data_IF_842921754090
#
_entry.id   IF_842921754090
#
_cell.length_a   1.000
_cell.length_b   1.000
_cell.length_c   1.000
_cell.angle_alpha   90.00
_cell.angle_beta   90.00
_cell.angle_gamma   90.00
#
_symmetry.space_group_name_H-M   'P 1'
#
loop_
_entity.id
_entity.type
_entity.pdbx_description
1 polymer ?
#
# COMPACT_ATOMS: atom_id res chain seq x y z
N UNK A 1 -30.36 30.83 -40.12
CA UNK A 1 -30.63 31.30 -38.70
C UNK A 1 -31.17 29.88 -38.17
N UNK A 2 -29.93 28.85 -37.65
CA UNK A 2 -30.64 27.67 -37.07
C UNK A 2 -31.15 27.83 -35.83
N UNK A 3 -32.08 27.20 -35.70
CA UNK A 3 -33.03 27.53 -34.77
C UNK A 3 -32.21 26.43 -33.39
N UNK A 4 -32.10 27.28 -32.07
CA UNK A 4 -31.38 27.18 -31.11
C UNK A 4 -32.44 27.43 -30.10
N UNK A 5 -32.33 26.33 -28.70
CA UNK A 5 -32.80 26.51 -27.65
C UNK A 5 -32.06 27.58 -26.23
N UNK A 6 -32.38 28.80 -25.86
CA UNK A 6 -31.52 28.98 -24.58
C UNK A 6 -32.85 28.83 -23.37
N UNK A 7 -31.92 27.91 -22.49
CA UNK A 7 -32.22 27.95 -20.87
C UNK A 7 -31.50 28.66 -20.06
N UNK A 8 -32.36 29.73 -19.03
CA UNK A 8 -31.53 30.38 -18.19
C UNK A 8 -32.80 30.30 -16.86
N UNK A 9 -32.68 30.64 -15.44
CA UNK A 9 -33.30 30.25 -14.44
C UNK A 9 -33.26 29.91 -13.34
N UNK A 10 -33.99 29.24 -12.61
CA UNK A 10 -34.06 28.22 -11.22
C UNK A 10 -34.74 27.06 -11.28
N UNK A 11 -34.77 25.92 -11.10
CA UNK A 11 -35.15 24.55 -10.97
C UNK A 11 -35.29 23.93 -9.63
N UNK A 12 -36.22 23.63 -9.20
CA UNK A 12 -35.84 23.25 -7.84
C UNK A 12 -35.60 21.60 -7.78
N UNK A 13 -35.45 20.72 -8.83
CA UNK A 13 -35.52 19.38 -9.50
C UNK A 13 -35.30 19.21 -10.56
N UNK A 14 -34.10 18.33 -10.88
CA UNK A 14 -33.51 17.83 -12.12
C UNK A 14 -33.54 16.47 -12.03
N UNK A 15 -34.47 15.25 -12.57
CA UNK A 15 -33.61 13.99 -12.41
C UNK A 15 -33.46 13.68 -13.56
N UNK A 16 -31.82 13.06 -13.88
CA UNK A 16 -31.41 12.87 -15.18
C UNK A 16 -30.57 11.03 -15.32
N UNK A 17 -31.20 10.53 -13.77
CA UNK A 17 -30.90 9.13 -13.59
C UNK A 17 -31.13 8.08 -15.07
N UNK A 18 -32.65 8.85 -16.06
CA UNK A 18 -32.93 8.06 -16.92
C UNK A 18 -32.56 8.13 -18.05
N UNK A 19 -31.48 9.29 -18.30
CA UNK A 19 -31.03 9.74 -19.87
C UNK A 19 -29.68 8.82 -19.69
N UNK A 20 -29.86 8.17 -20.97
CA UNK A 20 -28.81 6.96 -21.48
C UNK A 20 -28.29 7.73 -22.57
N UNK A 21 -28.02 9.57 -23.14
CA UNK A 21 -27.55 10.18 -23.67
C UNK A 21 -27.45 11.28 -23.99
N UNK A 22 -26.49 12.22 -23.56
CA UNK A 22 -27.19 13.61 -23.72
C UNK A 22 -26.42 14.60 -24.59
N UNK A 23 -25.78 13.32 -25.40
CA UNK A 23 -24.95 13.89 -26.15
C UNK A 23 -25.51 13.90 -28.06
N UNK A 24 -27.40 13.41 -27.63
CA UNK A 24 -28.13 12.92 -29.13
C UNK A 24 -29.30 13.93 -29.07
N UNK A 25 -29.44 15.12 -28.38
CA UNK A 25 -30.17 16.30 -28.26
C UNK A 25 -30.22 16.52 -30.00
N UNK A 26 -31.41 16.48 -30.29
CA UNK A 26 -31.61 16.57 -31.78
C UNK A 26 -31.51 17.86 -32.20
N UNK A 27 -31.12 19.13 -31.28
CA UNK A 27 -31.27 20.48 -31.74
C UNK A 27 -29.81 21.23 -30.79
N UNK A 28 -29.50 22.75 -31.03
CA UNK A 28 -28.94 22.91 -30.82
C UNK A 28 -28.92 23.78 -29.40
N UNK A 29 -28.50 24.26 -28.08
CA UNK A 29 -28.93 24.59 -27.04
C UNK A 29 -27.60 25.56 -26.32
N UNK A 30 -27.92 25.85 -25.86
CA UNK A 30 -27.44 26.65 -24.64
C UNK A 30 -27.89 26.76 -22.85
N UNK A 31 -26.74 26.73 -22.10
CA UNK A 31 -27.23 27.05 -20.86
C UNK A 31 -26.68 28.60 -20.07
N UNK A 32 -27.31 29.38 -20.15
CA UNK A 32 -27.10 30.58 -18.89
C UNK A 32 -26.88 30.88 -17.66
N UNK A 33 -26.58 30.25 -16.90
CA UNK A 33 -26.07 30.74 -15.65
C UNK A 33 -27.56 29.23 -15.13
N UNK A 34 -28.44 28.28 -15.93
CA UNK A 34 -29.27 27.35 -15.02
C UNK A 34 -28.94 27.12 -13.32
N UNK A 35 -29.45 27.06 -12.24
CA UNK A 35 -29.58 26.91 -11.38
C UNK A 35 -30.38 26.06 -10.86
N UNK A 36 -29.72 25.05 -10.27
CA UNK A 36 -31.00 23.74 -9.80
C UNK A 36 -30.58 23.38 -8.58
N UNK A 37 -31.39 23.43 -7.62
CA UNK A 37 -31.36 23.40 -6.57
C UNK A 37 -30.83 21.86 -6.06
N UNK A 38 -31.47 20.64 -6.58
CA UNK A 38 -31.08 19.20 -7.02
C UNK A 38 -31.14 18.60 -8.17
N UNK A 39 -29.65 17.93 -8.56
CA UNK A 39 -29.79 16.92 -9.48
C UNK A 39 -29.23 15.92 -8.96
N UNK A 40 -30.16 14.43 -9.25
CA UNK A 40 -30.29 13.01 -9.50
C UNK A 40 -29.26 12.32 -10.38
N UNK A 41 -28.25 12.06 -10.32
CA UNK A 41 -27.61 11.75 -11.40
C UNK A 41 -27.12 9.47 -10.84
N UNK A 42 -28.08 8.83 -11.05
CA UNK A 42 -28.07 7.54 -10.07
C UNK A 42 -27.67 7.73 -8.53
N UNK A 43 -26.23 7.33 -8.00
CA UNK A 43 -25.79 7.22 -6.60
C UNK A 43 -25.73 9.25 -6.09
N UNK A 44 -25.45 8.98 -7.27
CA UNK A 44 -24.62 11.13 -6.64
C UNK A 44 -25.63 11.65 -6.80
N UNK A 45 -26.17 12.81 -6.25
CA UNK A 45 -26.42 14.06 -5.97
C UNK A 45 -25.59 15.31 -6.11
N UNK A 46 -26.37 16.05 -6.58
CA UNK A 46 -25.58 17.36 -6.96
C UNK A 46 -26.65 18.14 -5.98
N UNK A 47 -26.32 19.58 -5.16
CA UNK A 47 -27.30 20.23 -4.69
C UNK A 47 -26.42 21.75 -4.73
N UNK A 48 -27.48 22.78 -4.98
CA UNK A 48 -26.96 23.83 -4.88
C UNK A 48 -26.51 24.06 -6.38
N UNK A 49 -26.62 23.37 -7.75
CA UNK A 49 -26.17 23.26 -8.89
C UNK A 49 -26.26 24.17 -9.78
N UNK A 50 -25.12 25.13 -10.18
CA UNK A 50 -25.25 26.02 -11.22
C UNK A 50 -24.60 25.66 -12.68
N UNK A 51 -25.20 25.35 -13.99
CA UNK A 51 -24.77 24.89 -14.99
C UNK A 51 -24.82 25.78 -16.07
N UNK A 52 -23.83 25.93 -16.64
CA UNK A 52 -23.32 26.89 -17.94
C UNK A 52 -22.49 26.30 -19.23
N UNK A 53 -22.79 25.96 -20.46
CA UNK A 53 -23.22 25.53 -21.18
C UNK A 53 -23.41 25.40 -22.67
N UNK A 54 -23.34 24.57 -23.46
CA UNK A 54 -23.69 24.51 -24.80
C UNK A 54 -23.54 22.82 -25.07
N UNK A 55 -24.85 22.54 -26.18
CA UNK A 55 -24.81 21.36 -26.65
C UNK A 55 -25.07 21.00 -28.12
N UNK A 56 -24.50 20.54 -29.28
CA UNK A 56 -25.27 20.16 -30.36
C UNK A 56 -25.30 18.78 -30.48
N UNK A 57 -26.11 18.06 -31.76
CA UNK A 57 -25.80 16.73 -31.89
C UNK A 57 -24.57 16.35 -32.33
N UNK A 58 -24.30 15.11 -31.18
CA UNK A 58 -22.71 14.38 -30.88
C UNK A 58 -21.54 15.36 -30.08
N UNK A 59 -21.71 16.75 -29.77
CA UNK A 59 -21.11 17.52 -28.76
C UNK A 59 -21.79 18.13 -27.62
N UNK A 60 -20.94 18.54 -26.79
CA UNK A 60 -21.61 19.19 -25.44
C UNK A 60 -19.85 19.86 -24.46
N UNK A 61 -20.01 20.95 -24.23
CA UNK A 61 -19.38 21.60 -22.93
C UNK A 61 -19.81 22.33 -21.89
N UNK A 62 -20.00 21.54 -21.13
CA UNK A 62 -20.47 22.17 -19.89
C UNK A 62 -19.93 22.46 -18.87
N UNK A 63 -19.90 23.86 -18.02
CA UNK A 63 -19.05 23.85 -16.63
C UNK A 63 -20.09 23.74 -15.35
N UNK A 64 -20.04 23.18 -14.35
CA UNK A 64 -21.24 22.75 -13.04
C UNK A 64 -20.06 23.42 -12.52
N UNK A 65 -20.86 23.95 -11.37
CA UNK A 65 -20.39 24.54 -9.82
C UNK A 65 -21.59 23.69 -8.81
N UNK A 66 -21.04 23.07 -7.97
CA UNK A 66 -22.77 22.54 -6.79
C UNK A 66 -21.41 22.47 -5.45
N UNK A 67 -22.46 21.68 -4.45
CA UNK A 67 -21.43 21.92 -3.38
C UNK A 67 -20.23 20.79 -3.02
N UNK A 68 -20.94 19.39 -3.83
CA UNK A 68 -19.97 18.40 -4.08
C UNK A 68 -19.47 18.03 -5.29
N UNK A 69 -19.56 19.04 -6.59
CA UNK A 69 -17.95 19.00 -7.19
C UNK A 69 -18.37 20.41 -7.91
N UNK A 70 -17.18 20.57 -8.64
CA UNK A 70 -16.91 21.89 -9.76
C UNK A 70 -15.91 21.33 -10.66
N UNK A 71 -16.52 21.54 -11.86
CA UNK A 71 -15.67 21.52 -12.98
C UNK A 71 -16.16 21.96 -14.58
N UNK A 72 -15.79 20.62 -15.45
CA UNK A 72 -15.94 21.03 -16.35
C UNK A 72 -16.13 19.48 -17.25
N UNK A 73 -17.32 19.44 -18.20
CA UNK A 73 -17.49 18.30 -19.42
C UNK A 73 -17.41 18.67 -20.70
N UNK A 74 -16.99 18.06 -21.11
CA UNK A 74 -17.09 17.99 -22.68
C UNK A 74 -16.99 16.98 -23.23
N UNK A 75 -17.96 16.32 -24.42
CA UNK A 75 -18.23 15.68 -25.33
C UNK A 75 -18.13 15.90 -26.69
N UNK A 76 -17.23 15.21 -27.56
CA UNK A 76 -17.00 15.32 -28.63
C UNK A 76 -17.04 13.88 -29.62
N UNK A 77 -17.27 13.90 -31.10
CA UNK A 77 -17.59 12.67 -31.98
C UNK A 77 -16.44 12.15 -31.54
N UNK A 78 -16.55 10.48 -31.37
CA UNK A 78 -15.12 9.64 -31.42
C UNK A 78 -13.94 10.16 -31.14
N UNK A 79 -14.29 10.66 -29.59
CA UNK A 79 -13.44 10.77 -28.53
C UNK A 79 -14.30 10.66 -27.00
N UNK A 80 -13.29 10.07 -26.16
CA UNK A 80 -13.51 10.09 -24.70
C UNK A 80 -14.18 11.45 -24.45
N UNK A 81 -14.65 10.85 -23.50
CA UNK A 81 -15.47 12.20 -22.72
C UNK A 81 -13.98 12.80 -21.68
N UNK A 82 -14.48 14.20 -21.92
CA UNK A 82 -13.35 14.89 -21.25
C UNK A 82 -14.07 15.58 -19.54
N UNK A 83 -13.47 14.99 -18.21
CA UNK A 83 -14.18 15.37 -17.12
C UNK A 83 -13.09 16.11 -16.30
N UNK A 84 -13.15 17.49 -16.17
CA UNK A 84 -11.78 17.88 -16.11
C UNK A 84 -12.63 18.75 -14.63
N UNK A 85 -12.34 17.97 -13.05
CA UNK A 85 -12.70 18.42 -11.45
C UNK A 85 -11.82 19.25 -10.90
N UNK A 86 -12.36 20.56 -10.39
CA UNK A 86 -11.52 21.30 -9.68
C UNK A 86 -11.04 20.75 -8.57
N UNK A 87 -12.41 20.27 -8.32
CA UNK A 87 -12.96 20.15 -6.67
C UNK A 87 -13.94 18.77 -6.53
N UNK A 88 -14.06 17.56 -5.56
CA UNK A 88 -14.80 16.72 -5.50
C UNK A 88 -14.98 16.34 -3.96
N UNK A 89 -16.11 16.63 -3.74
CA UNK A 89 -16.02 16.29 -1.86
C UNK A 89 -16.80 14.63 -2.00
N UNK A 90 -16.32 14.12 -1.19
CA UNK A 90 -16.73 12.94 -1.02
C UNK A 90 -17.14 12.54 0.57
N UNK A 91 -18.07 12.46 1.26
CA UNK A 91 -18.44 11.70 2.11
C UNK A 91 -17.43 10.78 2.37
N UNK A 92 -17.01 10.52 4.06
CA UNK A 92 -16.78 9.67 4.75
C UNK A 92 -17.54 8.42 4.59
N UNK A 93 -16.92 7.04 4.34
CA UNK A 93 -17.04 5.79 4.00
C UNK A 93 -17.29 5.09 4.80
N UNK A 94 -18.36 4.23 5.56
CA UNK A 94 -18.05 3.05 6.48
C UNK A 94 -16.50 2.07 6.18
N UNK A 95 -16.00 1.88 7.43
CA UNK A 95 -14.58 1.07 6.83
C UNK A 95 -15.15 -0.36 6.49
N UNK A 96 -14.39 -0.93 5.83
CA UNK A 96 -14.97 -2.05 5.54
C UNK A 96 -16.27 -2.62 4.14
N UNK A 97 -17.05 -1.25 3.95
CA UNK A 97 -17.79 -1.66 3.00
C UNK A 97 -17.50 -0.65 1.58
N UNK A 98 -17.47 -1.79 0.30
CA UNK A 98 -17.15 -1.05 -0.84
C UNK A 98 -17.82 -0.02 -1.04
N UNK A 99 -16.92 1.30 -1.79
CA UNK A 99 -18.10 2.47 -1.96
C UNK A 99 -18.86 2.57 -3.43
N UNK A 100 -18.25 1.50 -3.92
CA UNK A 100 -18.81 1.61 -5.44
C UNK A 100 -19.27 -0.14 -5.82
N UNK A 101 -20.66 -0.05 -6.17
CA UNK A 101 -21.20 -1.22 -7.34
C UNK A 101 -20.79 -1.72 -8.17
N UNK A 102 -20.39 -2.94 -8.33
CA UNK A 102 -20.38 -3.54 -9.51
C UNK A 102 -21.46 -2.98 -10.68
N UNK A 103 -22.64 -2.69 -10.50
CA UNK A 103 -23.60 -2.78 -11.29
C UNK A 103 -23.68 -1.17 -12.23
N UNK A 104 -22.32 -0.26 -12.04
CA UNK A 104 -22.07 0.67 -12.69
C UNK A 104 -21.25 0.50 -13.97
N UNK A 105 -20.16 -0.95 -13.77
CA UNK A 105 -19.43 -1.03 -14.98
C UNK A 105 -20.45 -0.74 -16.27
N UNK A 106 -21.63 -1.39 -16.85
CA UNK A 106 -21.77 -1.43 -17.80
C UNK A 106 -22.07 0.49 -18.26
N UNK A 107 -22.40 1.04 -17.13
CA UNK A 107 -22.71 2.36 -17.28
C UNK A 107 -21.53 3.42 -17.63
N UNK A 108 -20.58 3.08 -17.19
CA UNK A 108 -19.29 3.76 -17.37
C UNK A 108 -18.86 3.74 -18.40
N UNK A 109 -18.88 5.35 -18.94
CA UNK A 109 -18.28 5.54 -20.47
C UNK A 109 -16.88 5.52 -20.97
N UNK A 110 -16.67 5.66 -21.93
CA UNK A 110 -14.91 5.95 -22.45
C UNK A 110 -14.92 7.67 -22.08
N UNK A 111 -13.95 7.74 -21.23
CA UNK A 111 -13.55 8.80 -20.22
C UNK A 111 -12.13 9.42 -20.15
N UNK A 112 -11.82 10.77 -20.09
CA UNK A 112 -10.53 10.98 -19.84
C UNK A 112 -10.95 11.97 -18.95
N UNK A 113 -10.55 11.39 -17.52
CA UNK A 113 -10.83 12.32 -15.91
C UNK A 113 -9.58 12.73 -14.97
N UNK A 114 -9.63 14.26 -14.76
CA UNK A 114 -8.26 14.67 -14.52
C UNK A 114 -8.81 15.40 -12.81
N UNK A 115 -8.98 15.27 -11.85
CA UNK A 115 -9.18 15.60 -10.35
C UNK A 115 -8.85 16.53 -9.63
N UNK A 116 -8.46 17.50 -9.87
CA UNK A 116 -7.48 18.90 -9.35
C UNK A 116 -7.22 18.42 -7.64
N UNK A 117 -8.58 18.07 -7.25
CA UNK A 117 -8.64 18.47 -5.43
C UNK A 117 -9.51 17.06 -5.13
N UNK A 118 -9.45 16.31 -4.30
CA UNK A 118 -10.37 15.47 -3.27
C UNK A 118 -10.33 15.81 -2.51
N UNK A 119 -11.74 16.11 -1.56
CA UNK A 119 -11.71 16.22 -0.26
C UNK A 119 -12.40 15.62 0.45
N UNK A 120 -12.33 14.54 1.75
CA UNK A 120 -12.99 12.88 1.93
C UNK A 120 -13.09 13.80 3.80
N UNK A 121 -14.81 14.09 3.91
CA UNK A 121 -14.90 13.98 5.32
C UNK A 121 -14.29 16.29 5.27
N UNK A 122 -14.11 16.50 4.15
CA UNK A 122 -13.60 17.93 4.15
C UNK A 122 -12.21 17.87 4.40
N UNK A 123 -11.24 16.50 4.55
CA UNK A 123 -10.22 16.88 4.45
C UNK A 123 -9.63 16.38 3.33
N UNK A 124 -8.27 17.25 2.83
CA UNK A 124 -7.58 17.20 1.86
C UNK A 124 -7.08 15.67 1.69
N UNK A 125 -7.19 14.74 0.69
CA UNK A 125 -7.37 13.78 0.05
C UNK A 125 -6.71 13.59 -1.36
N UNK A 126 -6.56 14.67 -1.58
CA UNK A 126 -4.87 14.56 -3.04
C UNK A 126 -6.14 15.03 -4.25
N UNK A 127 -5.30 14.59 -5.21
CA UNK A 127 -5.59 14.67 -6.99
C UNK A 127 -5.27 13.47 -8.08
N UNK A 128 -6.12 13.00 -8.43
CA UNK A 128 -6.19 11.79 -9.47
C UNK A 128 -6.41 12.65 -10.93
N UNK A 129 -5.30 11.63 -12.09
CA UNK A 129 -5.67 11.55 -13.20
C UNK A 129 -6.08 9.99 -13.62
N UNK A 130 -6.77 9.64 -14.54
CA UNK A 130 -7.33 8.22 -15.44
C UNK A 130 -8.22 8.29 -15.98
N UNK A 131 -8.29 7.63 -17.21
CA UNK A 131 -8.80 7.34 -18.35
C UNK A 131 -10.02 6.04 -18.25
N UNK A 132 -11.34 5.99 -18.08
CA UNK A 132 -12.09 5.14 -18.27
C UNK A 132 -12.27 4.44 -19.53
N UNK A 133 -12.04 2.89 -19.83
CA UNK A 133 -12.54 2.17 -20.96
C UNK A 133 -13.37 1.25 -20.81
N UNK A 134 -14.93 1.34 -21.11
CA UNK A 134 -15.33 0.08 -21.04
C UNK A 134 -15.06 -1.07 -21.71
N UNK A 135 -15.09 -2.83 -21.27
CA UNK A 135 -14.74 -3.92 -21.92
C UNK A 135 -16.08 -4.77 -22.02
N UNK A 136 -16.03 -5.81 -22.69
CA UNK A 136 -17.35 -6.70 -22.62
C UNK A 136 -17.91 -6.83 -21.17
N UNK A 137 -16.68 -7.24 -19.73
CA UNK A 137 -17.10 -7.78 -19.18
C UNK A 137 -16.23 -7.11 -18.00
N UNK A 138 -15.79 -5.67 -18.09
CA UNK A 138 -14.41 -5.15 -16.98
C UNK A 138 -14.81 -3.94 -17.43
N UNK A 139 -14.13 -3.24 -16.59
CA UNK A 139 -13.74 -1.35 -16.74
C UNK A 139 -12.51 -1.28 -16.89
N UNK A 140 -11.41 -1.12 -17.66
CA UNK A 140 -10.20 -0.58 -17.60
C UNK A 140 -10.07 0.79 -17.60
N UNK A 141 -9.55 0.70 -16.31
CA UNK A 141 -8.69 2.64 -15.95
C UNK A 141 -7.10 2.67 -16.48
N UNK A 142 -6.91 3.51 -17.71
CA UNK A 142 -5.57 3.75 -18.00
C UNK A 142 -5.18 4.93 -17.47
N UNK A 143 -4.02 5.08 -17.79
CA UNK A 143 -3.29 6.52 -17.43
C UNK A 143 -3.11 6.68 -15.48
N UNK A 144 -3.65 5.80 -14.78
CA UNK A 144 -3.84 5.87 -13.63
C UNK A 144 -2.72 6.90 -12.84
N UNK A 145 -2.85 7.69 -12.47
CA UNK A 145 -1.84 8.36 -11.31
C UNK A 145 -2.55 9.55 -10.19
N UNK A 146 -1.84 9.29 -9.08
CA UNK A 146 -2.49 9.92 -7.72
C UNK A 146 -1.50 10.72 -7.03
N UNK A 147 -1.63 11.76 -6.41
CA UNK A 147 -0.89 12.03 -5.18
C UNK A 147 -2.08 11.91 -3.99
N UNK A 148 -1.21 11.39 -2.76
CA UNK A 148 -2.63 11.09 -1.99
C UNK A 148 -1.67 11.18 -0.55
N UNK A 149 -2.17 12.71 0.27
CA UNK A 149 -1.24 12.58 1.93
C UNK A 149 0.10 12.17 2.21
N UNK A 150 0.83 12.57 0.56
CA UNK A 150 2.13 12.33 0.36
C UNK A 150 2.72 11.09 -0.02
N UNK A 151 1.95 10.13 -0.36
CA UNK A 151 1.81 8.73 -1.65
C UNK A 151 1.42 9.32 -2.60
N UNK A 152 3.23 8.88 -3.77
CA UNK A 152 2.89 9.28 -5.55
C UNK A 152 2.32 7.62 -6.15
N UNK A 153 0.84 7.60 -6.53
CA UNK A 153 0.48 6.43 -7.41
C UNK A 153 0.69 6.79 -8.56
N UNK A 154 1.52 5.25 -9.24
CA UNK A 154 1.29 5.48 -10.73
C UNK A 154 1.24 3.57 -11.22
N UNK A 155 0.04 3.85 -11.66
CA UNK A 155 -0.07 2.56 -12.70
C UNK A 155 0.84 2.04 -13.70
N UNK A 156 1.43 0.64 -13.86
CA UNK A 156 2.36 0.51 -14.47
C UNK A 156 1.27 -0.11 -15.74
N UNK A 157 0.47 -0.86 -15.69
CA UNK A 157 -0.30 -1.04 -16.77
C UNK A 157 -2.09 -0.75 -16.28
N UNK A 158 -2.98 -0.68 -16.65
CA UNK A 158 -4.44 -0.60 -16.37
C UNK A 158 -4.61 -1.02 -15.40
N UNK A 159 -5.21 -0.41 -14.46
CA UNK A 159 -6.25 -1.07 -13.30
C UNK A 159 -7.62 -1.47 -13.94
N UNK A 160 -7.63 -2.98 -13.70
CA UNK A 160 -8.99 -3.89 -14.33
C UNK A 160 -10.21 -4.17 -13.17
N UNK A 161 -11.45 -3.69 -13.51
CA UNK A 161 -12.02 -3.81 -12.19
C UNK A 161 -13.39 -4.78 -13.35
N UNK A 162 -13.49 -6.09 -13.12
CA UNK A 162 -14.60 -6.99 -13.34
C UNK A 162 -16.01 -6.91 -12.93
N UNK A 163 -16.89 -7.70 -13.48
CA UNK A 163 -18.04 -7.91 -13.53
C UNK A 163 -18.26 -8.79 -12.21
N UNK A 164 -17.08 -9.77 -12.25
CA UNK A 164 -17.10 -10.56 -11.07
C UNK A 164 -16.68 -10.18 -9.87
N UNK A 165 -16.77 -8.44 -9.92
CA UNK A 165 -16.79 -7.63 -8.84
C UNK A 165 -14.83 -8.19 -8.19
N UNK A 166 -13.80 -8.16 -9.50
CA UNK A 166 -12.60 -8.23 -8.99
C UNK A 166 -11.68 -7.19 -9.27
N UNK A 167 -10.66 -6.31 -8.54
CA UNK A 167 -10.11 -5.25 -9.27
C UNK A 167 -8.66 -5.94 -8.73
N UNK A 168 -7.86 -5.57 -9.98
CA UNK A 168 -6.27 -6.11 -10.09
C UNK A 168 -5.50 -4.50 -10.47
N UNK A 169 -4.19 -4.25 -9.88
CA UNK A 169 -3.11 -3.06 -9.78
C UNK A 169 -2.21 -3.50 -10.11
N UNK A 170 -1.58 -2.86 -11.04
CA UNK A 170 -0.29 -3.37 -11.44
C UNK A 170 0.52 -2.07 -11.78
N UNK A 171 1.02 -1.72 -10.50
CA UNK A 171 1.92 -0.64 -10.74
C UNK A 171 3.08 -0.17 -9.19
N UNK A 172 3.37 1.17 -8.81
CA UNK A 172 3.99 1.68 -8.11
C UNK A 172 4.04 2.87 -6.98
N UNK A 173 3.78 2.86 -5.69
CA UNK A 173 3.53 3.83 -4.73
C UNK A 173 4.58 4.34 -4.15
N UNK A 174 5.19 5.21 -4.44
CA UNK A 174 6.55 6.21 -3.79
C UNK A 174 6.03 7.03 -2.95
N UNK A 175 7.21 7.50 -1.90
CA UNK A 175 7.33 8.44 -1.11
C UNK A 175 8.04 9.25 -0.56
N UNK A 176 8.43 9.93 -0.39
CA UNK A 176 9.70 10.60 0.03
C UNK A 176 10.16 10.15 1.28
N UNK A 177 9.32 10.97 2.51
CA UNK A 177 9.55 10.92 3.78
C UNK A 177 8.38 9.86 5.12
N UNK A 178 8.50 9.42 5.10
CA UNK A 178 7.71 8.17 6.06
C UNK A 178 7.35 8.82 7.40
N UNK A 179 8.10 10.19 7.91
CA UNK A 179 7.78 10.55 8.94
C UNK A 179 6.93 11.52 8.25
N UNK A 180 6.48 11.96 7.70
CA UNK A 180 5.49 13.04 7.06
C UNK A 180 3.87 12.12 6.56
N UNK A 181 4.15 11.37 5.98
CA UNK A 181 3.04 10.20 5.54
C UNK A 181 2.83 9.04 6.93
N UNK A 182 3.76 8.89 7.52
CA UNK A 182 2.15 8.18 8.85
C UNK A 182 1.23 9.10 9.47
N UNK A 183 1.41 10.07 9.81
CA UNK A 183 0.96 10.73 10.53
C UNK A 183 -0.15 11.55 9.59
N UNK A 184 -0.19 11.86 8.33
CA UNK A 184 -1.27 11.86 7.27
C UNK A 184 -2.21 10.60 7.03
N UNK A 185 -1.66 9.54 7.28
CA UNK A 185 -2.69 8.17 7.67
C UNK A 185 -3.38 8.25 8.83
N UNK A 186 -2.65 8.51 9.76
CA UNK A 186 -2.90 8.15 11.24
C UNK A 186 -2.25 7.60 12.32
N UNK A 187 -1.00 7.38 11.54
CA UNK A 187 -0.27 6.48 11.97
C UNK A 187 1.01 7.01 13.13
N UNK A 188 1.07 6.66 13.81
CA UNK A 188 2.81 7.21 14.41
C UNK A 188 3.96 7.60 13.97
N UNK A 189 4.47 9.02 13.86
CA UNK A 189 5.63 9.03 13.18
C UNK A 189 6.77 8.18 13.96
N UNK A 190 7.19 6.92 13.34
CA UNK A 190 7.77 5.71 13.66
C UNK A 190 9.05 5.25 13.11
N UNK A 191 8.95 5.67 11.25
CA UNK A 191 9.44 5.96 10.59
C UNK A 191 10.36 6.76 10.08
N UNK A 192 11.64 7.49 9.87
CA UNK A 192 11.56 8.96 8.70
C UNK A 192 12.57 7.76 7.65
N UNK A 193 12.62 8.50 6.25
CA UNK A 193 13.40 7.72 5.26
C UNK A 193 13.29 9.00 4.52
N UNK A 194 14.25 8.45 3.47
CA UNK A 194 14.35 9.58 2.40
C UNK A 194 13.82 9.74 0.80
N UNK A 195 13.44 8.02 0.74
CA UNK A 195 12.60 7.06 -0.25
C UNK A 195 12.08 6.03 -0.01
N UNK A 196 11.23 6.20 -0.51
CA UNK A 196 10.31 4.37 -0.47
C UNK A 196 9.51 4.49 -1.22
N UNK A 197 10.17 2.76 -2.22
CA UNK A 197 9.42 2.44 -3.59
C UNK A 197 9.06 1.23 -3.05
N UNK A 198 7.84 1.34 -3.57
CA UNK A 198 6.60 0.01 -3.26
C UNK A 198 6.17 -0.16 -4.84
N UNK A 199 6.58 -1.86 -5.33
CA UNK A 199 5.82 -2.07 -6.31
C UNK A 199 4.66 -2.65 -5.99
N UNK A 200 3.76 -3.16 -6.68
CA UNK A 200 2.62 -4.04 -6.48
C UNK A 200 2.22 -4.53 -7.65
N UNK A 201 1.90 -5.78 -7.88
CA UNK A 201 0.62 -6.78 -8.47
C UNK A 201 0.05 -7.57 -7.99
N UNK A 202 -1.36 -7.14 -7.80
CA UNK A 202 -2.21 -7.14 -6.23
C UNK A 202 -3.40 -7.20 -7.11
N UNK A 203 -4.54 -8.15 -6.64
CA UNK A 203 -6.02 -8.17 -6.62
C UNK A 203 -6.66 -8.19 -5.64
N UNK A 204 -8.02 -7.39 -5.30
CA UNK A 204 -8.54 -7.47 -4.47
C UNK A 204 -10.26 -7.69 -4.82
N UNK A 205 -11.07 -8.29 -4.24
CA UNK A 205 -12.58 -8.23 -4.12
C UNK A 205 -13.11 -6.88 -4.12
N UNK A 206 -13.96 -6.39 -5.09
CA UNK A 206 -15.12 -5.34 -5.08
C UNK A 206 -14.16 -4.51 -6.26
N UNK A 207 -14.47 -2.90 -6.09
CA UNK A 207 -13.85 -2.03 -6.47
C UNK A 207 -12.65 -1.54 -6.66
N UNK A 208 -12.03 -0.50 -7.58
CA UNK A 208 -10.76 -0.50 -7.48
C UNK A 208 -10.53 0.21 -5.95
N UNK A 209 -11.69 1.40 -5.45
CA UNK A 209 -11.71 2.23 -3.98
C UNK A 209 -11.54 1.34 -3.00
N UNK A 210 -12.25 -0.43 -2.76
CA UNK A 210 -12.10 -1.11 -2.11
C UNK A 210 -11.06 -1.70 -1.57
N UNK A 211 -10.21 -1.37 -1.60
CA UNK A 211 -8.41 -1.72 -1.16
C UNK A 211 -8.27 -2.06 0.54
N UNK A 212 -8.26 -3.07 0.72
CA UNK A 212 -8.08 -3.53 1.88
C UNK A 212 -7.09 -5.07 2.19
N UNK A 213 -5.80 -4.48 2.97
CA UNK A 213 -4.74 -5.47 2.91
C UNK A 213 -4.69 -6.57 3.28
N UNK A 214 -5.76 -7.31 4.28
CA UNK A 214 -6.50 -8.77 4.92
C UNK A 214 -7.36 -9.01 3.44
N UNK A 215 -7.41 -8.15 2.72
CA UNK A 215 -8.08 -8.94 0.88
C UNK A 215 -7.35 -9.04 -0.23
N UNK A 216 -6.00 -8.71 0.50
CA UNK A 216 -5.16 -8.96 -1.27
C UNK A 216 -4.92 -10.08 -1.46
N UNK A 217 -4.69 -10.25 -2.73
CA UNK A 217 -3.66 -11.30 -3.05
C UNK A 217 -2.43 -11.25 -4.52
N UNK A 218 -1.54 -11.74 -4.45
CA UNK A 218 -0.95 -11.46 -5.06
C UNK A 218 0.87 -10.75 -4.85
N UNK A 219 1.72 -10.21 -5.43
CA UNK A 219 2.99 -9.89 -5.07
C UNK A 219 3.46 -8.48 -4.80
N UNK A 220 3.98 -8.15 -3.65
CA UNK A 220 4.13 -6.63 -3.26
C UNK A 220 6.00 -6.68 -3.23
N UNK A 221 6.73 -5.73 -3.64
CA UNK A 221 7.75 -5.66 -3.61
C UNK A 221 8.34 -4.33 -2.65
N UNK A 222 8.98 -4.15 -1.63
CA UNK A 222 9.02 -2.85 -1.01
C UNK A 222 10.77 -2.59 -0.91
N UNK A 223 10.98 -1.37 -0.96
CA UNK A 223 12.26 -0.49 -1.20
C UNK A 223 12.05 0.86 -0.24
N UNK A 224 13.03 0.54 1.31
CA UNK A 224 13.14 1.93 1.66
C UNK A 224 14.34 2.43 1.74
N UNK A 225 15.36 3.55 1.56
CA UNK A 225 16.53 4.04 1.45
C UNK A 225 16.20 5.33 2.46
N UNK A 226 17.42 4.79 3.17
CA UNK A 226 18.65 5.87 3.95
C UNK A 226 16.83 6.75 5.32
N UNK A 227 17.70 6.18 6.88
CA UNK A 227 16.14 6.64 7.39
C UNK A 227 16.66 5.46 9.21
N UNK A 228 15.72 6.35 9.50
CA UNK A 228 16.10 5.59 11.46
C UNK A 228 14.54 5.39 11.33
N UNK A 229 14.61 4.14 12.51
CA UNK A 229 13.16 4.12 13.41
C UNK A 229 13.72 5.04 14.50
N UNK A 230 12.38 5.41 14.73
CA UNK A 230 12.04 6.43 15.91
C UNK A 230 11.36 5.86 17.05
N UNK A 231 11.64 6.30 18.26
CA UNK A 231 11.48 5.94 19.75
C UNK A 231 9.94 6.47 19.51
N UNK A 232 9.60 5.55 19.74
CA UNK A 232 7.33 5.76 19.48
C UNK A 232 6.83 6.13 20.84
N UNK A 233 6.83 7.13 21.89
CA UNK A 233 5.58 6.96 23.01
C UNK A 233 4.39 6.94 22.85
N UNK A 234 3.79 5.90 23.42
CA UNK A 234 2.62 5.29 23.20
C UNK A 234 1.53 5.79 22.38
N UNK A 235 0.96 5.45 21.78
CA UNK A 235 -0.23 5.59 20.61
C UNK A 235 -1.37 5.66 20.98
N UNK A 236 -2.58 6.11 20.60
CA UNK A 236 -3.80 6.21 21.14
C UNK A 236 -4.19 4.84 20.02
N UNK A 237 -4.77 3.93 20.79
CA UNK A 237 -5.55 2.41 20.03
C UNK A 237 -6.42 3.27 19.26
N UNK A 238 -7.07 2.99 17.95
CA UNK A 238 -8.14 3.28 16.88
C UNK A 238 -7.64 2.88 15.69
N UNK A 239 -6.24 2.83 15.00
CA UNK A 239 -6.45 2.45 13.76
C UNK A 239 -5.64 1.55 13.07
N UNK A 240 -6.39 0.31 12.92
CA UNK A 240 -5.47 -1.08 12.63
C UNK A 240 -4.92 -0.69 11.33
N UNK A 241 -3.59 -0.54 11.71
CA UNK A 241 -2.00 -0.86 10.52
C UNK A 241 -0.96 -0.45 11.02
N UNK A 242 -0.91 -0.82 12.27
CA UNK A 242 0.69 -0.47 12.81
C UNK A 242 1.78 -1.11 12.43
N UNK A 243 2.47 -0.60 11.46
CA UNK A 243 3.55 -1.57 10.96
C UNK A 243 4.69 -1.34 12.28
N UNK A 244 5.18 -2.41 12.32
CA UNK A 244 5.55 -2.96 13.24
C UNK A 244 6.74 -1.89 14.26
N UNK A 245 5.84 -1.74 15.67
CA UNK A 245 6.87 -0.83 16.69
C UNK A 245 8.17 -1.43 17.00
N UNK A 246 9.19 -1.77 15.46
CA UNK A 246 10.67 -1.73 15.65
C UNK A 246 11.09 -1.47 16.85
N UNK A 247 10.68 -0.32 17.59
CA UNK A 247 11.12 0.40 18.82
C UNK A 247 10.72 -0.65 20.05
N UNK A 248 10.22 -0.97 20.06
CA UNK A 248 9.14 -2.13 21.51
C UNK A 248 10.16 -3.12 20.81
N UNK A 249 10.39 -4.00 19.79
CA UNK A 249 11.33 -4.99 19.41
C UNK A 249 12.27 -4.93 19.98
N UNK A 250 13.15 -3.50 19.62
CA UNK A 250 14.45 -3.73 20.07
C UNK A 250 14.74 -3.59 21.34
N UNK A 251 13.95 -2.79 22.17
CA UNK A 251 13.59 -2.44 24.18
C UNK A 251 13.28 -3.87 24.34
N UNK A 252 12.92 -5.10 24.09
CA UNK A 252 12.41 -6.29 24.53
C UNK A 252 13.57 -7.38 23.87
N UNK A 253 14.52 -7.31 22.92
CA UNK A 253 15.21 -7.81 23.04
C UNK A 253 16.84 -7.50 23.96
N UNK A 254 16.36 -7.09 25.19
CA UNK A 254 17.47 -6.76 26.07
C UNK A 254 18.86 -6.34 25.80
N UNK A 255 19.04 -5.23 24.37
CA UNK A 255 19.68 -4.83 24.19
C UNK A 255 19.82 -3.65 24.79
N UNK A 256 20.80 -3.28 25.65
CA UNK A 256 21.03 -1.92 26.44
C UNK A 256 21.72 -0.98 25.51
N UNK A 257 21.30 -0.49 24.45
CA UNK A 257 21.51 0.72 23.83
C UNK A 257 20.63 1.64 24.38
N UNK A 258 20.45 1.90 25.37
CA UNK A 258 19.83 3.24 26.22
C UNK A 258 20.34 4.83 25.54
N UNK A 259 22.09 5.12 25.56
CA UNK A 259 22.43 6.17 24.83
C UNK A 259 22.09 6.18 23.82
N UNK A 260 21.81 5.47 22.37
CA UNK A 260 21.58 5.32 21.04
C UNK A 260 20.19 5.34 20.67
N UNK A 261 19.25 4.88 21.46
CA UNK A 261 17.79 5.16 21.67
C UNK A 261 17.14 6.40 21.66
N UNK A 262 17.69 6.75 22.09
CA UNK A 262 17.10 8.73 22.12
C UNK A 262 16.97 9.42 20.95
N UNK A 263 17.71 9.21 20.09
CA UNK A 263 17.68 9.51 18.68
C UNK A 263 17.33 8.90 17.13
N UNK A 264 16.89 7.34 17.50
CA UNK A 264 16.43 6.15 17.00
C UNK A 264 17.62 5.33 16.24
N UNK A 265 17.12 3.83 15.77
CA UNK A 265 18.13 2.88 15.20
C UNK A 265 18.16 3.64 12.97
N UNK A 266 19.37 4.27 13.05
CA UNK A 266 19.45 4.45 11.79
C UNK A 266 19.51 2.87 10.61
N UNK A 267 19.31 3.39 10.17
CA UNK A 267 18.94 2.10 8.17
C UNK A 267 19.68 2.78 7.24
N UNK A 268 20.20 2.19 6.60
CA UNK A 268 20.57 2.22 5.07
C UNK A 268 20.01 1.99 4.14
N UNK A 269 19.08 0.80 4.51
CA UNK A 269 18.04 0.38 3.44
C UNK A 269 17.57 -1.02 4.33
N UNK A 270 16.03 -0.76 4.32
CA UNK A 270 14.97 -1.63 3.63
C UNK A 270 14.56 -2.47 2.97
N UNK A 271 14.42 -3.70 2.34
CA UNK A 271 14.16 -4.45 1.35
C UNK A 271 13.08 -6.45 1.69
N UNK A 272 12.07 -5.32 1.00
CA UNK A 272 11.34 -6.64 1.43
C UNK A 272 10.59 -7.09 -0.29
N UNK A 273 10.71 -8.64 -0.31
CA UNK A 273 9.85 -9.30 -1.52
C UNK A 273 8.95 -10.16 -0.44
N UNK A 274 7.27 -9.96 -1.08
CA UNK A 274 6.60 -10.83 -0.61
C UNK A 274 4.82 -11.22 -1.73
N UNK A 275 4.79 -12.52 -1.08
CA UNK A 275 3.48 -13.00 -2.05
C UNK A 275 2.25 -12.27 -0.61
N UNK A 276 1.21 -12.29 -1.43
CA UNK A 276 -0.04 -12.49 -0.28
C UNK A 276 -0.92 -13.48 -1.20
N UNK A 277 -1.63 -13.81 0.13
CA UNK A 277 -2.98 -14.92 -0.21
C UNK A 277 -3.86 -14.76 0.45
N UNK A 278 -4.95 -14.22 0.18
CA UNK A 278 -5.79 -13.20 1.01
C UNK A 278 -5.75 -13.08 1.99
N UNK A 279 -4.57 -11.69 2.19
CA UNK A 279 -4.30 -11.10 3.83
C UNK A 279 -2.88 -11.71 4.48
N UNK A 280 -2.80 -13.06 4.60
CA UNK A 280 -1.83 -13.60 4.65
C UNK A 280 -0.76 -13.39 3.44
N UNK A 281 0.33 -12.44 4.10
CA UNK A 281 1.71 -12.11 3.99
C UNK A 281 3.09 -13.08 3.39
N UNK A 282 3.63 -13.61 2.92
CA UNK A 282 4.77 -14.67 2.92
C UNK A 282 6.14 -13.81 2.68
N UNK A 283 7.04 -13.90 3.24
CA UNK A 283 8.26 -13.28 2.62
C UNK A 283 9.09 -14.48 2.00
N UNK A 284 9.06 -14.27 0.48
CA UNK A 284 9.86 -14.79 -0.33
C UNK A 284 11.04 -14.87 -0.23
N UNK A 285 11.60 -13.72 0.29
CA UNK A 285 12.90 -13.58 0.71
C UNK A 285 12.48 -12.70 2.47
N UNK A 286 14.05 -13.05 2.69
CA UNK A 286 13.72 -12.44 4.25
C UNK A 286 13.58 -11.09 3.82
N UNK A 287 12.79 -10.35 4.82
CA UNK A 287 12.86 -8.97 4.69
C UNK A 287 14.37 -8.21 5.39
N UNK A 288 15.31 -7.66 4.93
CA UNK A 288 16.43 -7.10 5.12
C UNK A 288 16.26 -5.76 5.24
N UNK A 289 16.82 -5.67 7.03
CA UNK A 289 17.09 -4.05 7.30
C UNK A 289 18.24 -3.99 7.46
N UNK A 290 18.89 -3.19 6.66
CA UNK A 290 20.46 -2.64 6.77
C UNK A 290 20.78 -1.67 7.71
N UNK A 291 22.00 -1.60 8.75
CA UNK A 291 22.49 -0.45 8.95
C UNK A 291 23.59 -0.31 9.48
N UNK A 292 24.14 0.91 10.31
CA UNK A 292 25.21 1.53 10.35
C UNK A 292 26.57 0.05 11.39
N UNK A 293 26.68 -1.10 10.43
CA UNK A 293 27.00 -2.23 11.17
C UNK A 293 26.18 -2.65 11.85
N UNK A 294 25.27 -3.30 11.61
CA UNK A 294 24.21 -4.14 11.86
C UNK A 294 23.09 -4.81 10.70
N UNK A 295 22.52 -5.91 10.54
CA UNK A 295 21.47 -6.54 9.36
C UNK A 295 20.61 -7.10 10.10
N UNK A 296 19.28 -7.17 10.29
CA UNK A 296 18.31 -7.96 10.48
C UNK A 296 17.80 -8.61 9.22
N UNK A 297 17.51 -9.93 9.47
CA UNK A 297 16.32 -10.48 8.36
C UNK A 297 15.37 -11.12 9.15
N UNK A 298 14.06 -10.80 8.53
CA UNK A 298 13.26 -11.45 9.09
C UNK A 298 12.14 -12.55 7.80
N UNK A 299 12.06 -14.11 8.42
CA UNK A 299 11.74 -14.58 7.60
C UNK A 299 10.22 -15.16 7.97
N UNK A 300 9.58 -15.30 7.64
CA UNK A 300 7.85 -16.56 7.93
C UNK A 300 6.89 -15.63 7.14
N UNK A 301 5.50 -15.78 8.11
CA UNK A 301 4.25 -15.13 7.29
C UNK A 301 4.15 -13.62 8.48
N UNK A 302 3.01 -12.81 8.13
CA UNK A 302 2.20 -12.62 8.46
C UNK A 302 0.52 -12.21 8.18
N UNK A 303 -0.07 -12.20 9.09
CA UNK A 303 -1.77 -12.62 8.76
C UNK A 303 -2.08 -11.56 9.42
N UNK A 304 -3.26 -10.61 8.10
CA UNK A 304 -3.45 -9.17 8.26
C UNK A 304 -4.85 -9.08 8.79
N UNK A 305 -5.48 -9.94 9.15
CA UNK A 305 -6.99 -9.87 9.73
C UNK A 305 -6.79 -10.44 11.10
N UNK A 306 -5.80 -10.74 11.93
CA UNK A 306 -5.32 -10.69 13.02
C UNK A 306 -4.08 -9.64 13.53
N UNK A 307 -3.20 -9.43 12.51
CA UNK A 307 -1.99 -8.97 12.21
C UNK A 307 -0.83 -10.24 13.58
N UNK A 308 -1.43 -11.17 13.14
CA UNK A 308 -0.52 -12.39 13.95
C UNK A 308 0.75 -12.39 12.91
N UNK A 309 1.83 -12.35 14.04
CA UNK A 309 3.22 -13.03 13.58
C UNK A 309 3.68 -14.25 13.85
N UNK A 310 4.32 -14.85 12.49
CA UNK A 310 4.99 -16.12 12.99
C UNK A 310 5.90 -15.82 12.13
N UNK A 311 7.32 -15.67 12.95
CA UNK A 311 8.39 -14.76 11.96
C UNK A 311 9.65 -15.51 12.80
N UNK A 312 10.84 -15.78 12.18
CA UNK A 312 12.29 -15.81 12.64
C UNK A 312 12.81 -14.31 12.14
N UNK A 313 13.17 -13.66 12.96
CA UNK A 313 14.33 -12.99 13.05
C UNK A 313 15.75 -13.32 13.73
N UNK A 314 16.36 -13.04 12.55
CA UNK A 314 18.09 -12.77 12.75
C UNK A 314 19.06 -11.61 13.12
N UNK A 315 19.54 -11.39 13.57
CA UNK A 315 20.09 -10.21 14.27
C UNK A 315 21.96 -10.20 13.80
N UNK A 316 21.96 -9.34 13.19
CA UNK A 316 23.84 -9.56 12.91
C UNK A 316 24.67 -8.11 13.50
N UNK A 317 25.60 -8.37 14.64
CA UNK A 317 26.10 -7.28 14.62
C UNK A 317 27.65 -7.89 14.65
N UNK A 318 28.70 -6.28 14.67
CA UNK A 318 30.23 -6.81 14.01
C UNK A 318 30.55 -6.68 15.52
N UNK A 319 31.43 -7.65 16.27
CA UNK A 319 32.05 -8.03 16.98
C UNK A 319 32.95 -7.03 17.06
N UNK A 320 33.16 -5.69 17.52
CA UNK A 320 34.25 -5.24 17.64
C UNK A 320 34.73 -5.41 19.02
N UNK A 321 35.81 -5.87 19.11
CA UNK A 321 36.88 -6.81 19.96
C UNK A 321 37.10 -6.79 21.44
N UNK A 322 35.96 -5.67 21.99
CA UNK A 322 35.82 -5.74 23.58
C UNK A 322 34.15 -5.98 24.06
N UNK A 323 33.81 -6.91 24.13
CA UNK A 323 32.39 -7.18 24.75
C UNK A 323 32.48 -8.54 25.84
N UNK A 324 31.51 -8.09 27.23
CA UNK A 324 31.97 -9.09 28.17
C UNK A 324 30.86 -10.01 28.26
N UNK A 325 29.30 -10.31 26.97
CA UNK A 325 28.56 -10.49 27.18
C UNK A 325 28.58 -12.24 27.48
N UNK A 326 30.10 -12.96 26.35
CA UNK A 326 30.76 -14.14 26.61
C UNK A 326 30.86 -14.86 27.82
N UNK A 327 31.58 -13.72 28.57
CA UNK A 327 32.26 -13.40 30.15
C UNK A 327 30.50 -13.43 30.87
N UNK A 328 29.46 -13.03 31.01
CA UNK A 328 28.12 -12.56 31.13
C UNK A 328 27.39 -14.41 31.28
N UNK A 329 27.74 -14.95 30.12
CA UNK A 329 26.42 -16.24 29.80
C UNK A 329 27.79 -17.42 30.27
N UNK A 330 28.57 -17.26 30.69
CA UNK A 330 29.69 -18.57 31.15
C UNK A 330 29.57 -17.83 32.63
N UNK A 331 29.16 -17.30 33.06
CA UNK A 331 28.84 -16.63 34.69
C UNK A 331 27.36 -17.42 34.87
N UNK A 332 26.46 -17.03 33.94
CA UNK A 332 25.15 -17.18 34.14
C UNK A 332 24.71 -19.22 34.78
N UNK A 333 25.73 -19.97 34.22
CA UNK A 333 25.83 -21.64 33.83
C UNK A 333 26.48 -21.99 34.52
N UNK A 334 27.59 -21.52 35.01
CA UNK A 334 28.46 -22.10 36.55
C UNK A 334 29.44 -20.41 36.71
N UNK A 335 29.17 -20.33 38.12
CA UNK A 335 30.22 -19.51 38.66
C UNK A 335 31.38 -19.59 38.40
N UNK A 336 31.80 -20.96 38.62
CA UNK A 336 33.26 -21.56 38.72
C UNK A 336 34.02 -21.69 37.48
N UNK A 337 33.26 -21.41 36.38
CA UNK A 337 34.09 -21.11 35.15
C UNK A 337 34.30 -19.65 34.23
N UNK A 338 34.16 -18.86 35.61
CA UNK A 338 34.17 -17.45 35.04
C UNK A 338 35.43 -16.97 35.25
N UNK A 339 36.13 -17.82 36.39
CA UNK A 339 37.64 -17.22 36.85
C UNK A 339 38.75 -18.03 35.39
N UNK A 340 38.57 -18.73 34.79
CA UNK A 340 39.29 -19.80 33.49
C UNK A 340 39.68 -18.26 32.40
N UNK A 341 38.63 -17.71 32.22
CA UNK A 341 38.74 -16.54 31.06
C UNK A 341 40.00 -15.24 30.73
N UNK A 342 40.37 -15.01 32.17
CA UNK A 342 41.13 -13.81 32.06
C UNK A 342 42.94 -14.07 31.52
N UNK A 343 42.69 -15.58 31.52
CA UNK A 343 44.37 -15.70 30.88
C UNK A 343 44.34 -15.99 29.56
N UNK A 344 42.71 -15.60 28.76
CA UNK A 344 43.37 -16.49 26.99
C UNK A 344 43.78 -15.11 26.10
N UNK A 345 44.22 -13.85 26.42
CA UNK A 345 43.92 -12.68 25.73
C UNK A 345 44.81 -12.75 24.48
N UNK A 346 45.32 -13.34 24.25
CA UNK A 346 46.32 -12.84 22.60
C UNK A 346 46.47 -13.97 21.94
N UNK A 347 46.04 -15.29 22.30
CA UNK A 347 45.41 -16.25 21.08
C UNK A 347 44.49 -16.38 20.21
N UNK A 348 43.42 -15.41 20.59
CA UNK A 348 42.00 -15.44 20.17
C UNK A 348 41.66 -14.08 19.64
N UNK A 349 42.84 -12.93 19.36
CA UNK A 349 43.18 -11.79 18.55
C UNK A 349 43.27 -12.30 16.95
N UNK A 350 43.41 -13.29 16.11
CA UNK A 350 43.39 -13.17 15.05
C UNK A 350 42.52 -14.33 14.26
N UNK A 351 41.72 -14.24 14.94
CA UNK A 351 40.41 -14.96 14.36
C UNK A 351 38.59 -14.65 14.51
N UNK A 352 38.87 -13.56 15.12
CA UNK A 352 37.74 -12.64 15.55
C UNK A 352 37.54 -11.48 14.61
N UNK A 353 37.23 -11.69 13.39
CA UNK A 353 36.20 -11.01 12.38
C UNK A 353 34.89 -11.40 12.01
N UNK A 354 34.50 -12.44 12.81
CA UNK A 354 32.84 -12.92 12.69
C UNK A 354 31.88 -12.10 13.43
N UNK A 355 30.85 -11.68 12.55
CA UNK A 355 29.45 -11.23 12.59
C UNK A 355 28.97 -12.02 13.84
N UNK A 356 28.07 -11.47 14.66
CA UNK A 356 27.73 -12.82 15.74
C UNK A 356 26.15 -12.25 15.01
N UNK A 357 25.69 -13.67 15.20
CA UNK A 357 23.85 -13.99 14.98
C UNK A 357 23.52 -13.90 15.78
N UNK A 358 22.31 -13.83 16.44
CA UNK A 358 21.61 -13.92 17.60
C UNK A 358 19.61 -13.96 16.52
N UNK A 359 19.65 -15.33 16.73
CA UNK A 359 18.38 -15.61 16.21
C UNK A 359 17.20 -15.44 17.28
N UNK A 360 15.66 -15.18 17.01
CA UNK A 360 14.73 -14.85 17.56
C UNK A 360 13.47 -15.26 17.32
N UNK A 361 12.70 -16.09 17.69
CA UNK A 361 11.37 -16.25 17.17
C UNK A 361 9.99 -15.21 17.83
N UNK A 362 9.62 -14.56 16.59
CA UNK A 362 9.30 -13.32 16.79
C UNK A 362 7.25 -14.08 16.87
N UNK A 363 6.36 -13.70 17.58
CA UNK A 363 5.28 -13.90 17.67
C UNK A 363 4.54 -13.34 17.98
N UNK A 364 2.93 -13.44 18.35
CA UNK A 364 2.03 -12.38 19.04
C UNK A 364 1.70 -11.63 17.76
N UNK A 365 0.95 -10.13 17.68
CA UNK A 365 0.50 -9.43 16.81
C UNK A 365 1.71 -8.40 16.44
N UNK A 366 1.30 -7.87 15.40
CA UNK A 366 1.68 -6.51 14.78
C UNK A 366 2.07 -5.42 16.09
N UNK A 367 0.77 -5.19 16.29
CA UNK A 367 0.55 -4.38 17.50
C UNK A 367 1.57 -4.80 19.19
N UNK A 368 1.84 -6.12 18.95
CA UNK A 368 2.09 -6.31 20.32
C UNK A 368 3.18 -7.63 19.96
N UNK A 369 4.23 -7.33 19.51
CA UNK A 369 5.82 -8.16 19.13
C UNK A 369 5.98 -9.08 20.41
N UNK A 370 6.02 -10.59 20.28
CA UNK A 370 6.85 -11.11 21.54
C UNK A 370 7.89 -11.61 21.04
N UNK A 371 8.90 -11.36 20.90
CA UNK A 371 10.43 -11.85 20.22
C UNK A 371 11.31 -12.45 21.35
N UNK A 372 11.17 -14.16 21.22
CA UNK A 372 11.53 -14.98 22.37
C UNK A 372 13.64 -15.32 21.47
N UNK A 373 14.28 -15.58 22.48
CA UNK A 373 15.59 -15.23 22.09
C UNK A 373 15.69 -17.21 21.71
N UNK A 374 16.38 -17.64 20.72
CA UNK A 374 16.56 -18.68 20.34
C UNK A 374 18.24 -19.41 20.40
N UNK A 375 19.02 -18.33 19.89
CA UNK A 375 20.54 -18.90 20.29
C UNK A 375 21.60 -17.88 19.50
N UNK A 376 22.58 -18.02 19.68
CA UNK A 376 24.22 -17.37 18.64
C UNK A 376 24.36 -18.02 18.18
N UNK A 377 24.96 -17.38 16.98
CA UNK A 377 25.34 -18.50 16.11
C UNK A 377 26.63 -17.61 15.38
N UNK A 378 27.88 -18.29 14.58
CA UNK A 378 29.13 -17.65 14.30
C UNK A 378 28.96 -18.09 12.79
N UNK A 379 28.06 -17.40 11.78
CA UNK A 379 28.11 -17.81 10.14
C UNK A 379 26.85 -17.84 9.76
N UNK A 380 26.51 -17.67 8.76
CA UNK A 380 25.29 -16.95 7.62
C UNK A 380 24.03 -18.39 8.18
N UNK A 381 22.99 -17.55 8.95
CA UNK A 381 21.42 -18.66 8.65
C UNK A 381 20.90 -19.06 7.60
N UNK A 382 20.83 -19.93 7.06
CA UNK A 382 19.69 -20.34 6.41
C UNK A 382 18.65 -20.75 7.28
N UNK A 383 17.23 -20.48 7.65
CA UNK A 383 16.04 -21.45 7.82
C UNK A 383 15.76 -22.64 7.08
N UNK A 384 15.46 -23.95 7.89
CA UNK A 384 15.40 -24.82 7.35
C UNK A 384 13.80 -25.25 6.54
N UNK A 385 13.49 -23.90 6.70
CA UNK A 385 12.53 -24.13 5.50
C UNK A 385 12.56 -23.64 4.27
N UNK A 386 14.13 -23.28 3.74
CA UNK A 386 14.91 -22.99 3.00
C UNK A 386 15.47 -24.65 2.40
N UNK A 387 15.41 -25.45 3.06
CA UNK A 387 16.02 -26.97 2.19
C UNK A 387 14.96 -27.53 1.92
N UNK A 388 13.60 -27.40 2.57
CA UNK A 388 12.81 -28.12 1.92
C UNK A 388 12.02 -28.03 0.05
N UNK A 389 12.18 -27.12 -0.41
CA UNK A 389 12.08 -26.72 -1.01
C UNK A 389 13.65 -27.33 -2.58
N UNK A 390 15.06 -27.54 -2.11
CA UNK A 390 15.74 -27.98 -2.76
C UNK A 390 15.54 -29.73 -3.15
N UNK A 391 14.86 -30.48 -2.33
CA UNK A 391 14.53 -31.71 -2.44
C UNK A 391 13.45 -32.46 -3.53
N UNK A 392 13.48 -31.58 -4.98
CA UNK A 392 12.51 -32.29 -5.77
C UNK A 392 13.35 -34.02 -5.77
N UNK A 393 12.53 -35.41 -6.04
CA UNK A 393 12.44 -35.85 -6.30
C UNK A 393 13.20 -36.17 -7.92
N UNK A 394 14.30 -37.10 -7.86
CA UNK A 394 15.33 -37.41 -8.97
C UNK A 394 14.22 -38.05 -9.91
N UNK A 395 13.43 -37.85 -11.10
CA UNK A 395 12.72 -38.35 -11.97
C UNK A 395 13.31 -40.10 -12.07
N UNK A 396 12.44 -40.97 -12.43
CA UNK A 396 12.64 -42.42 -12.20
C UNK A 396 13.40 -42.37 -13.60
N UNK A 397 14.24 -44.00 -13.82
CA UNK A 397 14.95 -43.38 -15.40
C UNK A 397 13.96 -44.71 -16.33
N UNK A 398 13.74 -43.46 -17.69
CA UNK A 398 12.92 -44.02 -18.77
C UNK A 398 13.38 -45.89 -18.60
N UNK A 399 11.94 -46.39 -18.15
CA UNK A 399 12.11 -47.67 -18.93
C UNK A 399 11.82 -47.90 -20.56
N UNK A 400 12.32 -48.14 -21.17
CA UNK A 400 11.92 -48.52 -22.71
C UNK A 400 11.02 -49.50 -22.94
N UNK A 401 9.78 -49.31 -23.25
CA UNK A 401 8.38 -50.03 -23.53
C UNK A 401 8.65 -50.49 -24.97
N UNK A 402 9.39 -51.64 -25.11
CA UNK A 402 9.23 -52.40 -26.71
C UNK A 402 7.56 -52.37 -27.04
N UNK A 403 6.70 -51.80 -28.38
CA UNK A 403 6.06 -51.67 -28.78
C UNK A 403 6.03 -52.97 -29.53
N UNK A 404 4.97 -54.06 -29.24
CA UNK A 404 4.99 -55.48 -29.99
C UNK A 404 3.14 -55.13 -30.07
N UNK A 405 2.28 -55.12 -31.07
CA UNK A 405 0.91 -55.02 -32.12
C UNK A 405 -0.05 -53.94 -31.36
#
# INVERSE_FOLDING_TARGET
VAAGVSIAGTLRHFDASGASSWSDAPLRWRLEGLAVDRIALHDLTLTNARLEGSGSPGELALQFDSEEMTGSLAVQPDRPLRLDLAEVRLPGGETGVDPIDVSVIPLLPAADIEIRRVLLDGEHFGSWRFGTRPAENAVHFTNVSGDIKGLRIDALEDIVWTLDNESHFRGTVTASNLASVLPAWGYATSVESTDVDIRGDVAWPGSPLNFQLDHLSGDIGLTVTEGRFLDVAEVPAGRILTLLDFSKVAQRLRLDFSDVFGQGIGFERIRASTSLDHGVLRFEEPLEIRGPGSEFRIYGTVDFHDGALDNDMVVTLPLSSSLPWYAFWLASTNPATAAGVLLGREVFKRQIEALSSARYRVTGTLEEPKPSFVGIFTGEFAPESAEGAAQAPEPPPHAQQDAQE
#
